data_IF_051638768810
#
_entry.id   IF_051638768810
#
_cell.length_a   1.000
_cell.length_b   1.000
_cell.length_c   1.000
_cell.angle_alpha   90.00
_cell.angle_beta   90.00
_cell.angle_gamma   90.00
#
_symmetry.space_group_name_H-M   'P 1'
#
loop_
_entity.id
_entity.type
_entity.pdbx_description
1 polymer ?
#
# COMPACT_ATOMS: atom_id res chain seq x y z
N UNK A 1 3.32 17.38 5.78
CA UNK A 1 2.37 18.74 5.15
C UNK A 1 1.45 18.68 4.02
N UNK A 2 -0.02 18.30 4.40
CA UNK A 2 -1.06 18.07 3.20
C UNK A 2 -0.75 19.30 1.76
N UNK A 3 -1.11 18.69 0.42
CA UNK A 3 -1.20 19.26 -0.40
C UNK A 3 -2.35 19.22 -1.11
N UNK A 4 -3.46 20.34 -1.70
CA UNK A 4 -4.46 20.10 -2.09
C UNK A 4 -4.68 18.85 -3.81
N UNK A 5 -5.69 18.36 -3.60
CA UNK A 5 -5.71 17.26 -4.80
C UNK A 5 -5.41 18.05 -6.13
N UNK A 6 -4.72 19.48 -6.64
CA UNK A 6 -4.91 20.52 -7.49
C UNK A 6 -3.62 20.54 -8.41
N UNK A 7 -2.53 20.04 -7.01
CA UNK A 7 -0.74 19.95 -6.61
C UNK A 7 -0.75 18.17 -6.85
N UNK A 8 -1.45 17.97 -6.91
CA UNK A 8 -0.93 15.94 -6.49
C UNK A 8 -1.11 15.55 -8.13
N UNK A 9 -0.13 15.71 -8.60
CA UNK A 9 0.20 14.45 -9.91
C UNK A 9 -0.24 13.08 -10.11
N UNK A 10 -0.05 12.69 -8.99
CA UNK A 10 -0.30 11.46 -9.07
C UNK A 10 -2.06 10.84 -9.02
N UNK A 11 -2.89 11.81 -8.69
CA UNK A 11 -4.60 12.04 -9.56
C UNK A 11 -4.69 12.57 -10.56
N UNK A 12 -3.67 12.97 -11.78
CA UNK A 12 -4.52 13.20 -12.54
C UNK A 12 -5.63 12.57 -13.41
N UNK A 13 -5.19 10.81 -13.22
CA UNK A 13 -6.00 9.77 -13.52
C UNK A 13 -6.61 8.92 -12.56
N UNK A 14 -7.86 8.85 -12.64
CA UNK A 14 -8.41 8.34 -11.29
C UNK A 14 -9.45 7.32 -11.93
N UNK A 15 -9.17 5.71 -11.78
CA UNK A 15 -9.76 4.27 -11.68
C UNK A 15 -10.58 3.84 -10.84
N UNK A 16 -11.84 3.91 -10.84
CA UNK A 16 -12.37 3.40 -9.49
C UNK A 16 -12.95 1.31 -9.74
N UNK A 17 -12.84 1.15 -8.97
CA UNK A 17 -13.24 -0.57 -8.89
C UNK A 17 -14.56 -0.58 -9.04
N UNK A 18 -15.55 0.31 -8.66
CA UNK A 18 -16.60 0.29 -8.71
C UNK A 18 -17.13 0.60 -10.42
N UNK A 19 -16.60 0.94 -11.35
CA UNK A 19 -16.51 0.74 -12.34
C UNK A 19 -16.38 -0.83 -13.71
N UNK A 20 -17.63 -0.67 -13.95
CA UNK A 20 -17.41 -2.03 -15.12
C UNK A 20 -16.23 -2.28 -15.37
N UNK A 21 -15.37 -1.62 -16.08
CA UNK A 21 -14.90 -1.97 -16.93
C UNK A 21 -13.23 -2.07 -16.34
N UNK A 22 -13.47 -1.81 -15.25
CA UNK A 22 -12.01 -2.09 -14.12
C UNK A 22 -11.55 -3.28 -14.18
N UNK A 23 -10.24 -3.37 -14.36
CA UNK A 23 -9.62 -4.60 -14.47
C UNK A 23 -7.94 -4.48 -14.09
N UNK A 24 -7.60 -4.61 -12.44
CA UNK A 24 -6.14 -4.08 -12.10
C UNK A 24 -5.36 -5.27 -13.33
N UNK A 25 -5.29 -5.70 -13.82
CA UNK A 25 -4.99 -6.80 -14.39
C UNK A 25 -4.36 -6.53 -15.18
N UNK A 26 -5.23 -5.16 -16.09
CA UNK A 26 -4.98 -5.13 -17.77
C UNK A 26 -4.79 -3.31 -17.46
N UNK A 27 -5.15 -2.62 -16.12
CA UNK A 27 -4.73 -1.73 -15.98
C UNK A 27 -3.07 -1.34 -15.88
N UNK A 28 -2.88 -2.11 -14.98
CA UNK A 28 -1.20 -2.02 -14.52
C UNK A 28 -0.85 -3.58 -14.99
N UNK A 29 0.88 -3.35 -15.72
CA UNK A 29 1.60 -4.78 -16.40
C UNK A 29 2.01 -5.10 -14.84
N UNK A 30 1.75 -5.77 -14.02
CA UNK A 30 2.42 -6.68 -13.02
C UNK A 30 3.51 -7.19 -13.37
N UNK A 31 4.37 -7.56 -12.95
CA UNK A 31 6.02 -8.41 -13.34
C UNK A 31 5.50 -9.79 -13.08
N UNK A 32 6.19 -10.50 -14.06
CA UNK A 32 6.16 -11.73 -14.15
C UNK A 32 8.05 -12.28 -13.51
N UNK A 33 8.17 -12.34 -12.48
CA UNK A 33 9.83 -12.45 -12.15
C UNK A 33 10.07 -13.62 -12.19
N UNK A 34 9.33 -14.79 -11.77
CA UNK A 34 9.92 -15.75 -12.68
C UNK A 34 8.81 -17.10 -12.86
N UNK A 35 9.58 -18.06 -14.33
CA UNK A 35 8.37 -19.02 -15.14
C UNK A 35 7.57 -19.86 -14.05
N UNK A 36 8.07 -20.05 -12.60
CA UNK A 36 7.01 -20.55 -12.22
C UNK A 36 6.35 -20.07 -11.25
N UNK A 37 6.12 -18.32 -10.48
CA UNK A 37 5.06 -17.71 -10.29
C UNK A 37 3.96 -17.49 -11.47
N UNK A 38 2.93 -17.83 -10.85
CA UNK A 38 1.71 -18.18 -11.62
C UNK A 38 0.48 -16.80 -11.68
N UNK A 39 1.15 -15.47 -10.90
CA UNK A 39 0.62 -14.44 -10.93
C UNK A 39 1.36 -13.50 -10.35
N UNK A 40 1.70 -12.49 -10.77
CA UNK A 40 2.01 -11.36 -11.18
C UNK A 40 2.28 -10.83 -10.19
N UNK A 41 3.25 -9.58 -9.95
CA UNK A 41 3.67 -8.98 -8.47
C UNK A 41 3.60 -7.43 -8.41
N UNK A 42 3.62 -6.61 -7.96
CA UNK A 42 4.25 -5.20 -7.40
C UNK A 42 5.29 -5.77 -6.15
N UNK A 43 6.44 -5.18 -6.16
CA UNK A 43 7.57 -5.33 -5.70
C UNK A 43 8.01 -4.61 -4.85
N UNK A 44 7.86 -3.42 -5.67
CA UNK A 44 7.80 -2.14 -4.58
C UNK A 44 6.64 -1.15 -4.14
N UNK A 45 5.38 -1.58 -3.67
CA UNK A 45 4.17 -1.05 -3.04
C UNK A 45 4.65 -0.74 -1.35
N UNK A 46 5.09 0.78 -1.71
CA UNK A 46 5.02 1.31 -0.42
C UNK A 46 3.77 1.32 0.57
N UNK A 47 3.21 0.91 1.21
CA UNK A 47 2.40 0.92 1.97
C UNK A 47 2.42 2.10 2.90
N UNK A 48 1.08 2.75 3.11
CA UNK A 48 0.72 3.90 4.12
C UNK A 48 -0.33 3.51 4.85
N UNK A 49 -0.25 3.26 6.23
CA UNK A 49 -1.34 3.44 7.07
C UNK A 49 -1.62 3.99 8.22
N UNK A 50 -2.65 4.11 8.60
CA UNK A 50 -2.96 4.76 10.17
C UNK A 50 -3.12 3.86 11.43
N UNK A 51 -3.34 4.17 12.48
CA UNK A 51 -3.81 3.48 13.24
C UNK A 51 -5.33 3.90 13.35
N UNK A 52 -6.53 2.95 13.52
CA UNK A 52 -7.66 2.82 13.57
C UNK A 52 -8.14 3.44 14.62
N UNK A 53 -7.36 3.98 15.73
CA UNK A 53 -7.89 4.71 16.82
C UNK A 53 -7.55 6.38 16.67
N UNK A 54 -6.17 6.46 16.41
CA UNK A 54 -5.42 7.33 16.75
C UNK A 54 -4.86 7.13 14.72
N UNK A 55 -5.34 8.45 13.95
CA UNK A 55 -5.05 9.19 12.76
C UNK A 55 -3.74 9.67 12.90
N UNK A 56 -3.13 10.37 13.82
CA UNK A 56 -1.66 10.92 14.07
C UNK A 56 -0.81 9.57 14.24
N UNK A 57 -1.16 8.25 14.63
CA UNK A 57 -0.39 7.35 13.93
C UNK A 57 0.26 6.82 12.90
N UNK A 58 0.90 7.60 11.97
CA UNK A 58 1.33 6.83 10.57
C UNK A 58 2.11 5.94 10.43
N UNK A 59 2.47 4.55 9.31
CA UNK A 59 3.28 3.83 8.95
C UNK A 59 3.77 3.91 7.91
N UNK A 60 4.70 3.73 7.73
CA UNK A 60 5.11 3.45 5.92
C UNK A 60 5.94 2.16 5.48
N UNK A 61 5.59 1.24 4.69
CA UNK A 61 6.31 0.40 4.65
C UNK A 61 6.37 -1.02 3.54
N UNK A 62 7.78 -0.81 2.89
CA UNK A 62 7.51 -1.55 1.43
C UNK A 62 7.27 -3.18 1.82
N UNK A 63 5.85 -3.33 0.63
CA UNK A 63 5.47 -4.60 0.62
C UNK A 63 5.54 -5.13 -0.90
N UNK A 64 5.63 -6.81 -1.03
CA UNK A 64 4.94 -7.50 -2.36
C UNK A 64 3.77 -7.45 -2.05
N UNK A 65 3.21 -7.50 -3.51
CA UNK A 65 1.74 -7.38 -3.53
C UNK A 65 1.64 -8.49 -4.51
N UNK A 66 0.52 -9.55 -4.24
CA UNK A 66 0.31 -10.02 -5.75
C UNK A 66 -1.19 -10.10 -6.03
N UNK A 67 -1.22 -9.97 -7.42
CA UNK A 67 -2.66 -9.38 -7.95
C UNK A 67 -3.42 -11.28 -8.37
N UNK A 68 -4.36 -11.12 -7.29
CA UNK A 68 -5.80 -11.93 -6.82
C UNK A 68 -6.37 -12.18 -8.05
N UNK A 69 -7.17 -11.15 -8.56
CA UNK A 69 -8.36 -11.12 -9.35
C UNK A 69 -7.96 -9.27 -10.25
N UNK A 70 -9.61 -8.63 -10.32
CA UNK A 70 -9.76 -7.55 -11.17
C UNK A 70 -9.36 -6.49 -10.20
N UNK A 71 -9.73 -6.58 -8.63
CA UNK A 71 -9.65 -6.05 -7.24
C UNK A 71 -9.24 -6.21 -6.51
N UNK A 72 -8.53 -7.19 -6.54
CA UNK A 72 -7.92 -7.66 -5.40
C UNK A 72 -6.73 -8.19 -5.54
N UNK A 73 -5.58 -7.64 -4.36
CA UNK A 73 -4.18 -7.64 -3.68
C UNK A 73 -4.18 -8.67 -2.95
N UNK A 74 -2.78 -9.60 -2.58
CA UNK A 74 -3.06 -10.25 -1.55
C UNK A 74 -1.46 -9.66 -1.10
N UNK A 75 -1.45 -9.68 0.29
CA UNK A 75 -0.45 -8.84 0.80
C UNK A 75 0.14 -9.51 2.36
N UNK A 76 1.62 -9.50 2.70
CA UNK A 76 2.01 -10.23 3.21
C UNK A 76 2.40 -9.31 4.28
N UNK A 77 1.95 -9.27 5.76
CA UNK A 77 2.37 -8.24 6.63
C UNK A 77 3.22 -9.15 7.88
N UNK A 78 4.49 -8.74 8.18
CA UNK A 78 5.10 -9.21 9.11
C UNK A 78 4.58 -9.24 10.69
N UNK A 79 4.88 -10.53 11.08
CA UNK A 79 4.46 -10.59 12.75
C UNK A 79 5.45 -8.87 13.60
N UNK A 80 4.43 -8.12 14.12
CA UNK A 80 5.02 -7.02 14.97
C UNK A 80 4.97 -5.75 14.40
N UNK A 81 5.15 -5.24 12.78
CA UNK A 81 4.70 -4.23 12.31
C UNK A 81 3.91 -3.64 12.62
N UNK A 82 4.16 -2.29 12.86
CA UNK A 82 3.24 -1.47 12.77
C UNK A 82 1.88 -1.42 12.71
N UNK A 83 1.76 -1.69 10.67
CA UNK A 83 0.35 -1.98 10.07
C UNK A 83 -0.08 -3.21 10.14
N UNK A 84 0.57 -4.13 10.85
CA UNK A 84 -0.39 -5.71 11.54
C UNK A 84 -0.52 -5.10 12.41
N UNK A 85 -0.45 -4.09 13.58
CA UNK A 85 -0.70 -3.94 14.57
C UNK A 85 -2.33 -3.16 14.73
N UNK A 86 -1.88 -2.10 13.43
CA UNK A 86 -3.21 -1.26 12.90
C UNK A 86 -4.50 -2.48 12.13
N UNK A 87 -4.03 -3.30 11.63
CA UNK A 87 -4.37 -4.29 10.59
C UNK A 87 -5.46 -5.22 11.61
N UNK A 88 -5.01 -5.58 12.67
CA UNK A 88 -5.39 -6.30 14.10
C UNK A 88 -6.39 -5.95 14.68
N UNK A 89 -6.27 -4.74 14.98
CA UNK A 89 -7.69 -3.78 15.53
C UNK A 89 -8.52 -3.52 14.78
N UNK A 90 -8.05 -2.86 13.73
CA UNK A 90 -9.49 -2.70 12.73
C UNK A 90 -10.21 -4.67 12.41
N UNK A 91 -9.38 -5.42 12.49
CA UNK A 91 -9.89 -6.66 12.23
C UNK A 91 -10.83 -6.97 13.34
N UNK A 92 -10.29 -6.52 14.60
CA UNK A 92 -10.80 -6.78 16.01
C UNK A 92 -12.51 -6.17 16.38
N UNK A 93 -12.22 -5.11 15.57
CA UNK A 93 -13.55 -4.33 15.35
C UNK A 93 -14.66 -4.71 14.32
N UNK A 94 -14.08 -5.64 13.28
CA UNK A 94 -14.92 -6.14 12.68
C UNK A 94 -15.08 -4.90 11.58
N UNK A 95 -13.54 -4.22 10.68
CA UNK A 95 -13.74 -2.97 10.24
C UNK A 95 -12.66 -3.39 9.17
N UNK A 96 -12.61 -2.89 7.87
CA UNK A 96 -11.48 -2.52 7.15
C UNK A 96 -10.16 -2.24 7.68
N UNK A 97 -9.20 -2.25 7.26
CA UNK A 97 -7.88 -1.39 7.31
C UNK A 97 -7.40 -0.01 6.29
N UNK A 98 -8.16 0.96 5.87
CA UNK A 98 -7.96 1.69 5.00
C UNK A 98 -6.28 2.00 4.81
N UNK A 99 -5.59 1.41 3.40
CA UNK A 99 -4.60 1.61 3.03
C UNK A 99 -4.40 2.81 1.52
N UNK A 100 -2.98 3.10 1.54
CA UNK A 100 -2.89 3.36 0.20
C UNK A 100 -1.25 2.76 -0.04
N UNK A 101 -1.16 2.23 -1.62
CA UNK A 101 -0.01 1.57 -2.24
C UNK A 101 0.50 2.99 -2.97
N UNK A 102 1.52 3.11 -2.62
CA UNK A 102 2.32 4.24 -3.38
C UNK A 102 3.38 3.77 -4.06
N UNK A 103 3.32 3.94 -5.65
CA UNK A 103 4.97 3.18 -6.17
C UNK A 103 5.32 4.27 -7.36
N UNK A 104 6.75 4.38 -7.66
CA UNK A 104 7.21 5.03 -8.53
C UNK A 104 7.74 6.42 -7.79
N UNK A 105 8.19 6.54 -6.61
CA UNK A 105 8.51 7.39 -5.91
C UNK A 105 9.85 7.66 -6.27
N UNK A 106 10.26 8.93 -5.71
CA UNK A 106 11.72 9.41 -5.32
C UNK A 106 12.75 8.13 -5.19
N UNK A 107 13.66 7.84 -5.17
CA UNK A 107 14.64 6.86 -4.68
C UNK A 107 15.00 7.09 -3.27
N UNK A 108 15.31 8.45 -2.63
CA UNK A 108 15.28 8.78 -1.20
C UNK A 108 14.17 8.38 -0.22
N UNK A 109 13.06 8.25 -0.97
CA UNK A 109 11.65 8.17 0.07
C UNK A 109 11.74 6.49 0.43
N UNK A 110 12.17 5.46 -0.78
CA UNK A 110 11.83 3.87 -0.80
C UNK A 110 13.06 3.65 0.19
N UNK A 111 14.18 4.32 0.18
CA UNK A 111 15.39 4.15 0.96
C UNK A 111 15.42 4.36 2.44
N UNK A 112 14.31 5.32 2.75
CA UNK A 112 14.83 6.01 4.04
C UNK A 112 13.24 5.15 4.53
N UNK A 113 12.49 4.75 3.94
CA UNK A 113 11.38 3.63 4.41
C UNK A 113 11.53 2.54 4.94
N UNK A 114 12.72 1.99 4.24
CA UNK A 114 13.58 0.60 4.81
C UNK A 114 14.52 0.69 6.21
N UNK A 115 14.02 1.66 7.38
CA UNK A 115 14.85 2.09 8.41
C UNK A 115 13.96 1.55 9.91
N UNK A 116 13.92 1.11 10.68
CA UNK A 116 12.80 0.30 11.60
C UNK A 116 13.42 1.78 12.49
N UNK A 117 12.16 2.45 12.30
CA UNK A 117 12.21 3.79 12.96
C UNK A 117 11.19 3.66 14.09
N UNK A 118 11.86 3.99 15.45
CA UNK A 118 10.72 4.14 16.77
C UNK A 118 9.15 4.19 16.28
N UNK A 119 8.59 3.51 17.14
CA UNK A 119 6.57 3.93 16.86
C UNK A 119 6.08 5.11 16.95
N UNK A 120 7.13 6.45 17.32
CA UNK A 120 6.58 7.71 17.05
C UNK A 120 7.17 8.42 16.30
N UNK A 121 8.15 7.39 15.27
CA UNK A 121 9.27 8.46 13.96
C UNK A 121 8.14 8.21 12.60
N UNK A 122 7.32 9.11 12.05
CA UNK A 122 7.06 8.83 10.72
C UNK A 122 8.19 8.78 10.13
N UNK A 123 8.03 7.71 9.12
CA UNK A 123 9.13 7.83 8.22
C UNK A 123 9.56 8.67 6.89
N UNK A 124 8.10 9.91 6.65
CA UNK A 124 7.81 10.48 5.71
C UNK A 124 7.60 12.09 6.15
#
# INVERSE_FOLDING_TARGET
MVVPASSAPCQEQIFLADDPDFDLRTLLPGAHQHPYRRRPFFCLGLALASDPDDASLTDVTIHRLCVQGRDELSMFLAAGRHIEVFRQKAEAAGKPLPITINMGLDPAIYIGACFEAPYHAVRL
#
